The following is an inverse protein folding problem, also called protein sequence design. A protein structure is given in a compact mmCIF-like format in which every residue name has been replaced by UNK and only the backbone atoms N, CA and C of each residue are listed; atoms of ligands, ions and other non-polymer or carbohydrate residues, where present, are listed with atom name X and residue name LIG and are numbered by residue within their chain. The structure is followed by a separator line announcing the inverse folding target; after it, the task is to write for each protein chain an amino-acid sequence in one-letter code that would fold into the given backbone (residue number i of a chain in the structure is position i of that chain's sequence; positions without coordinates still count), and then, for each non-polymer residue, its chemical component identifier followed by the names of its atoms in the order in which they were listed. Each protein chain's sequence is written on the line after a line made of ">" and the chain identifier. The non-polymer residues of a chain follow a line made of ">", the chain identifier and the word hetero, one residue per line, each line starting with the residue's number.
data_IF_827847317529
#
_entry.id   IF_827847317529
#
_cell.length_a   1.000
_cell.length_b   1.000
_cell.length_c   1.000
_cell.angle_alpha   90.00
_cell.angle_beta   90.00
_cell.angle_gamma   90.00
#
_symmetry.space_group_name_H-M   'P 1'
#
loop_
_entity.id
_entity.type
_entity.pdbx_description
1 polymer ?
#
# COMPACT_ATOMS: atom_id res chain seq x y z
N UNK A 1 -7.46 9.51 3.66
CA UNK A 1 -7.65 7.98 3.40
C UNK A 1 -8.89 8.01 2.54
N UNK A 2 -10.18 8.39 2.85
CA UNK A 2 -11.30 8.36 1.99
C UNK A 2 -11.04 9.35 0.72
N UNK A 3 -10.53 10.61 0.60
CA UNK A 3 -10.52 11.45 -0.20
C UNK A 3 -9.47 10.57 -1.81
N UNK A 4 -8.26 9.57 -1.09
CA UNK A 4 -7.50 9.06 -2.10
C UNK A 4 -8.74 7.60 -2.83
N UNK A 5 -9.19 7.20 -1.63
CA UNK A 5 -10.14 6.25 -2.37
C UNK A 5 -11.17 6.46 -3.55
N UNK A 6 -11.51 7.81 -3.50
CA UNK A 6 -12.45 8.34 -4.19
C UNK A 6 -11.52 9.13 -5.32
N UNK A 7 -10.27 9.52 -5.08
CA UNK A 7 -9.33 9.62 -6.37
C UNK A 7 -9.05 8.47 -7.36
N UNK A 8 -8.74 7.55 -6.72
CA UNK A 8 -8.39 6.00 -7.40
C UNK A 8 -9.62 5.51 -8.15
N UNK A 9 -11.33 5.74 -7.48
CA UNK A 9 -12.14 5.51 -8.33
C UNK A 9 -12.66 6.41 -9.74
N UNK A 10 -11.79 7.52 -9.84
CA UNK A 10 -11.52 8.25 -10.66
C UNK A 10 -10.70 8.45 -11.80
N UNK A 11 -9.83 7.46 -11.75
CA UNK A 11 -8.90 6.74 -12.42
C UNK A 11 -7.43 7.72 -12.06
N UNK A 12 -8.08 8.62 -11.05
CA UNK A 12 -6.20 9.69 -10.66
C UNK A 12 -5.52 8.54 -9.35
N UNK A 13 -5.22 7.34 -9.93
CA UNK A 13 -4.24 6.44 -9.13
C UNK A 13 -2.72 6.79 -8.79
N UNK A 14 -2.39 7.51 -9.39
CA UNK A 14 -0.77 8.21 -8.92
C UNK A 14 -1.13 9.57 -8.25
N UNK A 15 -2.15 10.18 -8.07
CA UNK A 15 -2.37 11.46 -7.13
C UNK A 15 -2.60 10.47 -6.08
N UNK A 16 -3.95 9.73 -6.07
CA UNK A 16 -4.08 8.96 -4.63
C UNK A 16 -2.89 7.95 -4.07
N UNK A 17 -2.23 7.61 -4.59
CA UNK A 17 -1.09 6.68 -4.33
C UNK A 17 0.12 7.63 -3.70
N UNK A 18 0.29 9.15 -4.33
CA UNK A 18 1.08 10.25 -3.67
C UNK A 18 0.58 10.80 -2.34
N UNK A 19 -1.05 10.91 -2.26
CA UNK A 19 -1.70 11.38 -1.28
C UNK A 19 -1.25 9.84 -0.01
N UNK A 20 -1.85 9.01 -0.43
CA UNK A 20 -1.28 8.14 0.80
C UNK A 20 0.00 7.69 1.22
N UNK A 21 0.93 7.76 0.57
CA UNK A 21 2.47 8.04 0.62
C UNK A 21 3.17 8.77 1.68
N UNK A 22 2.41 10.42 1.53
CA UNK A 22 2.39 11.64 2.14
C UNK A 22 1.48 11.51 3.56
N UNK A 23 0.75 10.48 3.69
CA UNK A 23 0.18 10.42 4.77
C UNK A 23 0.96 9.47 5.70
N UNK A 24 1.41 7.97 5.21
CA UNK A 24 2.27 7.37 5.79
C UNK A 24 3.87 8.19 6.63
N UNK A 25 3.96 8.79 5.34
CA UNK A 25 5.17 9.71 6.08
C UNK A 25 4.94 10.91 7.22
N UNK A 26 3.55 11.47 7.10
CA UNK A 26 2.94 12.35 8.41
C UNK A 26 2.77 11.22 9.16
N UNK A 27 2.15 10.20 9.65
CA UNK A 27 1.79 9.33 10.69
C UNK A 27 3.07 9.36 11.48
N UNK A 28 4.15 8.69 10.30
CA UNK A 28 5.54 8.48 10.90
C UNK A 28 5.85 9.50 12.20
N UNK A 29 6.08 10.54 10.94
CA UNK A 29 6.36 12.08 12.19
C UNK A 29 6.11 11.97 13.31
N UNK A 30 4.73 11.99 13.51
CA UNK A 30 3.86 12.05 14.79
C UNK A 30 3.57 10.85 15.56
N UNK A 31 3.92 10.05 15.07
CA UNK A 31 3.75 8.68 15.63
C UNK A 31 2.37 7.76 15.79
N UNK A 32 1.99 8.26 15.06
CA UNK A 32 0.51 7.45 15.16
C UNK A 32 0.53 6.21 14.09
N UNK A 33 0.97 4.76 14.65
CA UNK A 33 1.28 3.87 14.16
C UNK A 33 -0.28 2.77 13.33
N UNK A 34 -0.89 3.11 13.83
CA UNK A 34 -2.40 2.90 13.91
C UNK A 34 -2.56 3.62 11.46
N UNK A 35 -2.74 4.49 11.67
CA UNK A 35 -2.61 5.77 10.81
C UNK A 35 -1.72 5.45 9.70
N UNK A 36 -0.22 5.12 10.24
CA UNK A 36 0.55 4.77 9.21
C UNK A 36 0.64 3.16 8.79
N UNK A 37 -0.09 2.35 10.16
CA UNK A 37 -0.21 0.97 9.15
C UNK A 37 -1.27 0.74 8.40
N UNK A 38 -2.66 1.41 7.92
CA UNK A 38 -3.53 1.35 7.20
C UNK A 38 -3.19 2.44 6.33
N UNK A 39 -2.94 3.44 6.43
CA UNK A 39 -2.11 4.16 4.74
C UNK A 39 -1.28 3.25 4.02
N UNK A 40 -0.51 2.47 4.80
CA UNK A 40 0.62 1.88 3.98
C UNK A 40 0.23 0.74 3.26
N UNK A 41 -1.22 0.22 4.16
CA UNK A 41 -1.69 -1.10 3.55
C UNK A 41 -2.60 -0.73 2.09
N UNK A 42 -3.47 0.38 2.61
CA UNK A 42 -4.10 0.67 1.10
C UNK A 42 -3.18 1.51 0.17
N UNK A 43 -2.10 2.04 0.19
CA UNK A 43 -0.91 2.40 -0.36
C UNK A 43 -0.27 1.60 -1.25
N UNK A 44 -0.03 0.18 -0.51
CA UNK A 44 0.14 -1.19 -1.41
C UNK A 44 -0.13 -1.98 -2.16
N UNK A 45 -1.93 -1.54 -2.12
CA UNK A 45 -2.69 -2.57 -2.89
C UNK A 45 -2.96 -1.35 -4.06
N UNK A 46 -3.08 -0.02 -4.14
CA UNK A 46 -2.54 0.94 -5.06
C UNK A 46 -1.32 0.55 -5.98
N UNK A 47 -0.57 0.80 -5.25
CA UNK A 47 1.16 0.47 -6.12
C UNK A 47 1.07 -0.98 -7.03
N UNK A 48 0.50 -2.50 -6.57
CA UNK A 48 -0.19 -3.16 -7.10
C UNK A 48 -0.73 -2.89 -8.24
N UNK A 49 -2.03 -1.98 -8.11
CA UNK A 49 -3.19 -1.71 -9.14
C UNK A 49 -1.92 -0.80 -10.21
N UNK A 50 -1.29 0.29 -10.12
CA UNK A 50 -0.46 0.65 -10.90
C UNK A 50 1.55 0.21 -11.27
N UNK A 51 1.31 -1.37 -11.01
CA UNK A 51 2.64 -2.30 -11.40
C UNK A 51 3.56 -1.71 -10.87
N UNK A 52 3.81 -0.81 -9.59
CA UNK A 52 4.67 -0.53 -9.00
C UNK A 52 4.98 -1.46 -7.46
N UNK A 53 5.65 -2.65 -7.88
CA UNK A 53 5.80 -3.49 -6.82
C UNK A 53 7.03 -3.19 -5.92
N UNK A 54 7.72 -2.39 -6.92
CA UNK A 54 8.62 -1.92 -5.25
C UNK A 54 8.38 -0.97 -3.95
N UNK A 55 7.12 -0.14 -4.92
CA UNK A 55 6.71 0.56 -3.71
C UNK A 55 5.61 -0.32 -2.91
N UNK A 56 5.05 -1.66 -3.39
CA UNK A 56 3.91 -2.13 -3.00
C UNK A 56 4.60 -3.09 -1.82
N UNK A 57 6.02 -3.50 -1.79
CA UNK A 57 6.69 -3.92 -1.37
C UNK A 57 7.17 -3.38 0.21
N UNK A 58 7.54 -2.02 0.11
CA UNK A 58 7.80 -1.26 1.06
C UNK A 58 6.72 -0.82 2.06
N UNK A 59 5.44 -0.95 1.37
CA UNK A 59 4.80 -0.19 2.01
C UNK A 59 4.01 -1.57 3.22
N UNK A 60 3.73 -2.74 2.13
CA UNK A 60 3.65 -4.22 3.05
C UNK A 60 4.90 -4.15 4.18
N UNK A 61 6.31 -3.72 4.54
CA UNK A 61 7.06 -4.30 5.33
C UNK A 61 6.92 -3.10 6.02
N UNK A 62 6.29 -1.35 6.51
CA UNK A 62 5.22 -0.50 6.97
C UNK A 62 4.60 -1.24 7.75
N UNK A 63 3.46 -2.08 6.78
CA UNK A 63 2.02 -2.83 7.57
C UNK A 63 2.33 -3.54 8.29
N UNK A 64 3.68 -4.52 7.92
CA UNK A 64 3.89 -5.31 9.34
C UNK A 64 4.79 -5.34 10.26
N UNK A 65 5.55 -4.17 10.38
CA UNK A 65 6.12 -3.67 11.62
C UNK A 65 5.03 -3.35 12.93
N UNK A 66 3.90 -2.88 12.06
CA UNK A 66 2.96 -2.69 13.12
C UNK A 66 1.56 -2.72 13.25
N UNK A 67 1.01 -4.10 12.19
CA UNK A 67 0.59 -5.34 12.07
C UNK A 67 0.13 -5.87 11.69
N UNK A 68 1.03 -6.79 11.89
CA UNK A 68 1.63 -8.42 11.09
C UNK A 68 0.19 -9.24 11.53
N UNK A 69 -0.14 -9.23 12.21
CA UNK A 69 -1.14 -10.36 12.23
C UNK A 69 -2.62 -9.55 11.69
N UNK A 70 -2.72 -8.65 11.09
CA UNK A 70 -3.94 -8.05 10.87
C UNK A 70 -4.66 -8.47 9.11
N UNK A 71 -5.60 -8.66 8.98
CA UNK A 71 -6.27 -9.57 8.05
C UNK A 71 -5.77 -8.43 6.87
N UNK A 72 -5.57 -7.65 6.76
CA UNK A 72 -5.58 -6.77 5.90
C UNK A 72 -3.81 -6.70 4.92
N UNK A 73 -3.20 -6.72 6.26
CA UNK A 73 -2.05 -7.00 6.25
C UNK A 73 -1.15 -8.36 5.42
N UNK A 74 -2.08 -9.05 5.79
CA UNK A 74 -2.11 -10.76 5.09
C UNK A 74 -2.23 -10.63 3.94
N UNK A 75 -3.49 -10.33 3.69
CA UNK A 75 -4.02 -9.95 2.42
C UNK A 75 -3.14 -9.09 1.31
N UNK A 76 -2.17 -8.21 1.75
CA UNK A 76 -1.37 -7.87 0.90
C UNK A 76 -0.26 -8.30 0.53
N UNK A 77 0.17 -8.88 1.96
CA UNK A 77 1.41 -9.83 1.60
C UNK A 77 1.16 -10.68 0.43
N UNK A 78 0.10 -11.30 0.22
CA UNK A 78 -0.56 -12.30 -0.27
C UNK A 78 -0.61 -11.91 -2.20
N UNK A 79 -1.20 -10.56 -1.84
CA UNK A 79 -1.44 -9.49 -3.21
C UNK A 79 0.68 -9.87 -4.21
N UNK A 80 1.31 -9.27 -3.11
CA UNK A 80 2.53 -9.15 -3.28
C UNK A 80 3.43 -9.91 -4.16
N UNK A 81 3.04 -11.12 -3.48
CA UNK A 81 3.56 -12.14 -3.78
C UNK A 81 2.64 -12.78 -5.14
N UNK A 82 1.88 -12.88 -5.01
CA UNK A 82 1.44 -12.96 -6.69
C UNK A 82 1.75 -12.38 -7.64
N UNK A 83 1.74 -10.94 -7.26
CA UNK A 83 1.96 -9.99 -8.53
C UNK A 83 3.95 -10.36 -8.90
N UNK A 84 4.79 -10.41 -7.51
CA UNK A 84 6.11 -10.89 -7.83
C UNK A 84 6.00 -12.12 -9.07
N UNK A 85 5.21 -13.25 -8.49
CA UNK A 85 4.99 -14.40 -9.05
C UNK A 85 4.14 -14.68 -10.92
N UNK A 86 3.28 -13.56 -10.98
CA UNK A 86 2.84 -13.70 -12.36
C UNK A 86 3.21 -12.48 -13.32
N UNK A 87 4.17 -11.85 -12.68
CA UNK A 87 4.75 -10.77 -13.40
C UNK A 87 6.60 -11.89 -14.00
N UNK A 88 6.30 -12.51 -13.35
CA UNK A 88 7.91 -13.43 -14.05
C UNK A 88 7.26 -15.35 -15.03
N UNK A 89 5.76 -14.99 -15.30
CA UNK A 89 5.60 -15.85 -15.97
C UNK A 89 5.55 -15.49 -17.51
N UNK A 90 5.79 -14.09 -17.77
CA UNK A 90 5.94 -13.79 -19.42
C UNK A 90 7.67 -13.39 -20.10
N UNK A 91 8.52 -14.29 -19.56
CA UNK A 91 9.90 -14.26 -20.01
C UNK A 91 10.11 -15.93 -21.09
#
# INVERSE_FOLDING_TARGET
>A
MVRAQWMAARDQRDDALALLLETVRRARSVGASDIEAEAAILAGHLAIESRDLATAGRMLAVARAWSPGYYRTQALAQAVQAAETGGNGLN
#
